data_IF_968574636242
#
_entry.id   IF_968574636242
#
_cell.length_a   1.000
_cell.length_b   1.000
_cell.length_c   1.000
_cell.angle_alpha   90.00
_cell.angle_beta   90.00
_cell.angle_gamma   90.00
#
_symmetry.space_group_name_H-M   'P 1'
#
loop_
_entity.id
_entity.type
_entity.pdbx_description
1 polymer ?
#
# COMPACT_ATOMS: atom_id res chain seq x y z
N UNK A 1 -7.95 34.86 -8.72
CA UNK A 1 -7.65 35.17 -9.97
C UNK A 1 -6.38 34.60 -10.23
N UNK A 2 -5.35 35.20 -9.20
CA UNK A 2 -4.12 34.91 -8.72
C UNK A 2 -3.98 33.23 -8.31
N UNK A 3 -4.30 32.63 -7.80
CA UNK A 3 -4.41 31.44 -7.63
C UNK A 3 -5.09 30.53 -9.08
N UNK A 4 -5.84 31.11 -9.91
CA UNK A 4 -6.57 30.27 -10.46
C UNK A 4 -5.18 30.20 -11.96
N UNK A 5 -4.69 31.67 -11.97
CA UNK A 5 -3.96 31.81 -13.21
C UNK A 5 -2.22 30.83 -12.58
N UNK A 6 -2.10 31.06 -11.10
CA UNK A 6 -0.73 29.85 -11.15
C UNK A 6 -0.85 28.25 -11.16
N UNK A 7 -2.69 27.88 -11.41
CA UNK A 7 -2.68 26.82 -11.07
C UNK A 7 -2.66 26.34 -12.63
N UNK A 8 -3.34 27.66 -13.45
CA UNK A 8 -2.81 26.91 -15.47
C UNK A 8 -1.59 26.56 -15.40
N UNK A 9 -0.68 27.12 -15.10
CA UNK A 9 0.51 26.72 -15.26
C UNK A 9 1.33 25.05 -15.10
N UNK A 10 0.68 24.22 -13.89
CA UNK A 10 0.21 23.26 -13.37
C UNK A 10 0.47 22.13 -14.86
N UNK A 11 1.15 21.27 -14.59
CA UNK A 11 1.00 20.55 -15.67
C UNK A 11 0.22 19.05 -15.49
N UNK A 12 -1.02 18.69 -15.41
CA UNK A 12 -2.24 17.67 -15.50
C UNK A 12 -1.42 16.49 -15.46
N UNK A 13 -1.17 15.41 -14.35
CA UNK A 13 -0.83 13.66 -14.57
C UNK A 13 -2.43 12.98 -14.46
N UNK A 14 -1.85 12.67 -15.49
CA UNK A 14 -2.71 11.85 -15.65
C UNK A 14 -2.87 10.34 -15.15
N UNK A 15 -1.47 10.15 -14.72
CA UNK A 15 -1.22 9.18 -14.00
C UNK A 15 -2.16 9.12 -12.55
N UNK A 16 -1.96 10.53 -11.66
CA UNK A 16 -2.36 10.23 -10.92
C UNK A 16 -4.33 10.29 -10.86
N UNK A 17 -4.51 10.63 -11.72
CA UNK A 17 -5.96 10.53 -11.95
C UNK A 17 -6.08 8.94 -12.51
N UNK A 18 -5.61 8.37 -12.78
CA UNK A 18 -5.44 6.61 -12.69
C UNK A 18 -5.76 5.84 -11.56
N UNK A 19 -4.17 6.56 -10.29
CA UNK A 19 -4.28 5.70 -9.11
C UNK A 19 -5.51 6.31 -8.51
N UNK A 20 -5.98 7.25 -8.11
CA UNK A 20 -7.02 7.77 -7.45
C UNK A 20 -8.77 6.81 -8.26
N UNK A 21 -8.72 6.80 -9.40
CA UNK A 21 -9.58 5.43 -9.72
C UNK A 21 -9.19 4.51 -9.30
N UNK A 22 -8.44 3.49 -9.63
CA UNK A 22 -8.32 2.62 -9.05
C UNK A 22 -8.16 2.26 -7.43
N UNK A 23 -7.34 3.80 -6.70
CA UNK A 23 -7.55 3.82 -4.92
C UNK A 23 -8.74 3.33 -4.88
N UNK A 24 -9.58 4.07 -5.30
CA UNK A 24 -11.63 3.84 -5.29
C UNK A 24 -12.28 2.88 -5.57
N UNK A 25 -11.32 1.92 -6.57
CA UNK A 25 -11.91 0.72 -6.77
C UNK A 25 -12.76 0.68 -7.73
N UNK A 26 -12.98 1.94 -8.45
CA UNK A 26 -13.69 2.24 -9.78
C UNK A 26 -12.70 2.04 -10.90
N UNK A 27 -14.21 1.65 -11.95
CA UNK A 27 -13.93 1.15 -13.26
C UNK A 27 -13.95 2.75 -14.15
N UNK A 28 -13.49 2.55 -15.13
CA UNK A 28 -12.96 3.63 -16.37
C UNK A 28 -14.91 4.19 -16.77
N UNK A 29 -15.83 2.57 -17.05
CA UNK A 29 -17.34 3.21 -17.36
C UNK A 29 -17.96 3.54 -15.94
N UNK A 30 -17.71 3.14 -14.72
CA UNK A 30 -18.85 3.57 -13.81
C UNK A 30 -18.10 5.21 -13.66
N UNK A 31 -16.49 5.39 -13.48
CA UNK A 31 -16.01 6.78 -13.54
C UNK A 31 -16.80 7.87 -14.32
N UNK A 32 -17.05 7.29 -16.01
CA UNK A 32 -17.43 8.01 -16.92
C UNK A 32 -18.91 8.43 -16.39
N UNK A 33 -20.01 7.42 -15.89
CA UNK A 33 -21.14 7.44 -15.72
C UNK A 33 -21.37 8.35 -14.49
N UNK A 34 -20.37 8.62 -13.50
CA UNK A 34 -20.76 9.31 -12.21
C UNK A 34 -20.35 10.65 -12.61
N UNK A 35 -19.75 10.75 -13.20
CA UNK A 35 -18.67 12.30 -14.17
C UNK A 35 -19.65 12.65 -15.22
N UNK A 36 -20.39 12.32 -15.71
CA UNK A 36 -20.99 12.66 -17.20
C UNK A 36 -19.91 12.95 -17.92
N UNK A 37 -18.74 12.16 -18.01
CA UNK A 37 -17.30 12.55 -18.86
C UNK A 37 -17.43 11.28 -19.91
N UNK A 38 -17.33 11.10 -21.35
CA UNK A 38 -17.10 9.75 -21.84
C UNK A 38 -16.16 9.58 -21.26
N UNK A 39 -15.87 8.07 -21.33
CA UNK A 39 -15.17 6.62 -20.78
C UNK A 39 -13.87 7.23 -21.75
N UNK A 40 -13.97 7.12 -23.03
CA UNK A 40 -12.63 7.78 -23.91
C UNK A 40 -12.01 8.93 -23.40
N UNK A 41 -12.61 9.70 -23.25
CA UNK A 41 -12.25 11.38 -22.63
C UNK A 41 -11.05 10.76 -21.15
N UNK A 42 -11.76 10.33 -20.53
CA UNK A 42 -11.09 10.08 -19.30
C UNK A 42 -10.17 9.47 -19.43
N UNK A 43 -10.00 7.93 -20.32
CA UNK A 43 -8.40 7.20 -20.68
C UNK A 43 -7.61 8.07 -21.88
N UNK A 44 -8.01 8.92 -22.13
CA UNK A 44 -7.05 9.63 -22.69
C UNK A 44 -6.05 10.80 -21.56
N UNK A 45 -7.70 10.91 -20.90
CA UNK A 45 -6.65 12.20 -19.33
C UNK A 45 -5.45 11.11 -18.86
N UNK A 46 -6.08 9.68 -18.35
CA UNK A 46 -5.58 9.05 -17.58
C UNK A 46 -4.12 9.07 -18.59
N UNK A 47 -3.88 8.61 -19.69
CA UNK A 47 -2.97 8.55 -20.61
C UNK A 47 -1.85 9.97 -20.78
N UNK A 48 -2.26 10.54 -20.32
CA UNK A 48 -1.57 11.72 -20.95
C UNK A 48 -1.64 12.65 -22.50
N UNK A 49 -2.97 12.06 -22.99
CA UNK A 49 -2.92 12.05 -24.36
C UNK A 49 -3.54 13.40 -24.85
N UNK A 50 -4.56 13.89 -23.44
CA UNK A 50 -5.33 14.98 -23.54
C UNK A 50 -5.34 15.57 -22.01
N UNK A 51 -5.74 16.70 -21.80
CA UNK A 51 -5.82 17.34 -20.57
C UNK A 51 -7.33 18.14 -20.36
N UNK A 52 -7.65 17.35 -18.97
CA UNK A 52 -9.18 18.11 -18.83
C UNK A 52 -9.27 19.58 -18.47
N UNK A 53 -10.34 20.49 -18.86
CA UNK A 53 -10.34 21.65 -18.66
C UNK A 53 -10.98 21.53 -16.75
N UNK A 54 -11.10 23.05 -16.29
CA UNK A 54 -10.77 23.05 -14.71
C UNK A 54 -12.17 22.15 -14.25
N UNK A 55 -13.64 22.73 -15.03
CA UNK A 55 -14.65 21.74 -14.45
C UNK A 55 -14.79 20.41 -14.30
N UNK A 56 -13.72 19.92 -15.27
CA UNK A 56 -13.95 18.20 -15.77
C UNK A 56 -13.03 17.84 -14.33
N UNK A 57 -11.52 18.57 -14.24
CA UNK A 57 -11.13 18.32 -13.06
C UNK A 57 -11.48 18.41 -11.44
N UNK A 58 -12.79 19.21 -11.43
CA UNK A 58 -12.91 19.17 -10.12
C UNK A 58 -14.24 18.06 -10.45
N UNK A 59 -14.87 17.85 -11.14
CA UNK A 59 -16.05 16.94 -10.71
C UNK A 59 -14.96 16.07 -10.78
N UNK A 60 -14.01 15.06 -11.07
CA UNK A 60 -13.10 14.14 -10.71
C UNK A 60 -12.58 13.96 -9.39
N UNK A 61 -12.20 15.58 -9.21
CA UNK A 61 -11.49 15.66 -7.64
C UNK A 61 -12.91 15.05 -6.67
N UNK A 62 -13.88 15.94 -6.92
CA UNK A 62 -15.29 15.29 -6.11
C UNK A 62 -15.15 13.79 -5.91
N UNK A 63 -15.75 13.52 -6.71
CA UNK A 63 -16.15 11.96 -7.38
C UNK A 63 -14.94 11.31 -6.19
N UNK A 64 -14.01 11.40 -7.11
CA UNK A 64 -12.81 10.80 -6.31
C UNK A 64 -12.41 10.45 -4.71
N UNK A 65 -12.63 12.30 -3.98
CA UNK A 65 -12.33 12.26 -3.07
C UNK A 65 -10.95 12.53 -2.87
N UNK A 66 -10.55 13.15 -3.55
CA UNK A 66 -9.06 13.72 -3.50
C UNK A 66 -8.98 15.70 -4.04
N UNK A 67 -8.29 16.32 -3.08
CA UNK A 67 -8.03 17.46 -3.20
C UNK A 67 -7.53 17.64 -5.01
N UNK A 68 -7.91 18.99 -5.58
CA UNK A 68 -8.00 19.45 -6.81
C UNK A 68 -6.23 19.62 -7.31
N UNK A 69 -5.74 19.67 -6.20
CA UNK A 69 -4.12 20.10 -6.69
C UNK A 69 -2.97 18.65 -6.36
N UNK A 70 -3.89 18.03 -6.07
CA UNK A 70 -3.56 16.30 -6.38
C UNK A 70 -2.82 16.13 -7.71
N UNK A 71 -3.49 16.28 -8.16
CA UNK A 71 -3.65 15.78 -10.19
C UNK A 71 -2.92 16.62 -10.70
N UNK A 72 -2.06 17.54 -10.03
CA UNK A 72 -1.03 18.59 -10.69
C UNK A 72 0.45 18.23 -10.08
N UNK A 73 0.36 17.38 -9.09
CA UNK A 73 1.33 17.39 -8.45
C UNK A 73 2.53 15.72 -9.43
N UNK A 74 3.41 16.14 -9.26
CA UNK A 74 4.68 15.27 -9.72
C UNK A 74 4.87 13.91 -8.30
N UNK A 75 4.73 12.54 -9.26
CA UNK A 75 5.47 11.69 -8.18
C UNK A 75 6.92 11.96 -8.03
N UNK A 76 7.35 12.24 -6.78
CA UNK A 76 8.70 12.18 -6.08
C UNK A 76 9.13 10.66 -5.91
N UNK A 77 8.34 9.72 -5.65
CA UNK A 77 8.79 8.17 -5.61
C UNK A 77 8.75 7.75 -6.47
N UNK A 78 9.59 6.82 -6.87
CA UNK A 78 10.14 5.25 -7.31
C UNK A 78 10.10 4.51 -6.25
N UNK A 79 9.27 3.85 -5.29
CA UNK A 79 8.81 2.88 -4.59
C UNK A 79 8.97 1.40 -5.48
N UNK A 80 10.51 1.24 -5.56
CA UNK A 80 10.03 0.08 -6.04
C UNK A 80 9.88 -1.26 -5.28
N UNK A 81 8.94 -1.60 -5.62
CA UNK A 81 7.79 -2.79 -5.07
C UNK A 81 8.38 -4.15 -5.52
N UNK A 82 9.58 -4.42 -4.66
CA UNK A 82 9.83 -5.79 -5.13
C UNK A 82 9.18 -6.94 -5.20
N UNK A 83 8.30 -7.10 -4.18
CA UNK A 83 7.25 -8.14 -3.84
C UNK A 83 6.16 -8.04 -3.01
N UNK A 84 4.99 -8.06 -3.25
CA UNK A 84 3.90 -7.81 -2.17
C UNK A 84 3.55 -8.85 -1.86
N UNK A 85 3.42 -9.89 -0.55
CA UNK A 85 2.93 -10.78 -0.25
C UNK A 85 1.81 -10.85 0.33
N UNK A 86 0.22 -11.21 -0.21
CA UNK A 86 -1.04 -11.04 -0.16
C UNK A 86 -1.75 -12.73 0.90
N UNK A 87 -1.88 -12.12 2.82
CA UNK A 87 -2.95 -13.24 2.80
C UNK A 87 -4.22 -12.74 2.34
N UNK A 88 -4.61 -13.05 1.32
CA UNK A 88 -5.70 -13.16 0.79
C UNK A 88 -6.78 -14.68 0.68
N UNK A 89 -7.88 -14.42 0.28
CA UNK A 89 -8.96 -15.46 0.04
C UNK A 89 -8.25 -15.58 -1.67
N UNK A 90 -8.72 -17.00 -2.17
CA UNK A 90 -8.73 -17.09 -3.35
C UNK A 90 -9.42 -16.44 -4.13
N UNK A 91 -10.10 -15.80 -3.45
CA UNK A 91 -11.43 -15.23 -4.32
C UNK A 91 -10.95 -13.13 -4.59
N UNK A 92 -9.99 -13.14 -4.53
CA UNK A 92 -9.34 -11.68 -4.54
C UNK A 92 -8.80 -11.28 -5.97
N UNK A 93 -9.95 -10.41 -6.92
CA UNK A 93 -9.50 -10.38 -7.75
C UNK A 93 -8.36 -9.22 -8.60
N UNK A 94 -7.70 -9.49 -9.43
CA UNK A 94 -6.65 -8.35 -9.77
C UNK A 94 -7.19 -7.20 -9.51
N UNK A 95 -8.11 -6.31 -9.99
CA UNK A 95 -8.24 -4.93 -9.49
C UNK A 95 -8.52 -4.88 -7.93
N UNK A 96 -8.91 -5.99 -7.25
CA UNK A 96 -8.90 -5.42 -5.51
C UNK A 96 -7.29 -5.54 -5.38
N UNK A 97 -6.67 -6.43 -6.01
CA UNK A 97 -5.02 -6.16 -5.49
C UNK A 97 -4.12 -4.75 -6.05
N UNK A 98 -4.74 -4.26 -7.62
CA UNK A 98 -4.36 -3.20 -7.95
C UNK A 98 -4.69 -2.07 -6.57
N UNK A 99 -5.67 -2.13 -6.63
CA UNK A 99 -6.29 -0.97 -5.31
C UNK A 99 -5.39 -0.97 -4.03
N UNK A 100 -4.94 -2.02 -3.45
CA UNK A 100 -4.06 -2.44 -2.33
C UNK A 100 -3.11 -1.96 -2.67
N UNK A 101 -2.10 -2.55 -3.99
CA UNK A 101 -0.89 -2.04 -4.00
C UNK A 101 -0.95 0.09 -4.27
N UNK A 102 -2.26 0.45 -4.89
CA UNK A 102 -2.25 1.79 -4.91
C UNK A 102 -2.15 2.57 -3.32
N UNK A 103 -2.75 1.85 -2.28
CA UNK A 103 -3.29 2.42 -1.30
C UNK A 103 -1.64 2.16 -0.24
N UNK A 104 -0.99 1.22 -0.48
CA UNK A 104 0.42 0.93 0.38
C UNK A 104 1.11 1.97 -0.49
N UNK A 105 1.16 2.64 -1.99
CA UNK A 105 2.07 3.42 -2.44
C UNK A 105 1.70 4.86 -1.63
N UNK A 106 0.46 5.05 -1.03
CA UNK A 106 0.25 6.28 -0.39
C UNK A 106 0.78 6.22 0.81
N UNK A 107 0.95 5.28 1.74
CA UNK A 107 1.17 4.97 2.83
C UNK A 107 3.23 4.93 2.90
N UNK A 108 3.84 4.82 1.85
CA UNK A 108 4.61 5.12 1.48
C UNK A 108 5.46 6.39 1.45
N UNK A 109 4.53 7.23 0.53
CA UNK A 109 4.92 8.14 0.41
C UNK A 109 4.86 9.53 1.61
N UNK A 110 3.61 8.80 2.59
CA UNK A 110 3.73 9.63 3.71
C UNK A 110 4.52 9.27 4.71
N UNK A 111 4.79 7.73 4.60
CA UNK A 111 6.20 7.57 5.44
C UNK A 111 7.41 8.25 5.25
N UNK A 112 7.62 8.79 3.67
CA UNK A 112 9.07 9.18 2.86
C UNK A 112 8.82 10.37 3.80
N UNK A 113 7.56 10.78 3.91
CA UNK A 113 7.52 12.33 4.41
C UNK A 113 7.29 12.51 5.55
N UNK A 114 7.90 11.60 6.54
CA UNK A 114 7.76 11.41 7.79
C UNK A 114 9.31 11.37 8.66
N UNK A 115 9.65 10.89 7.46
CA UNK A 115 10.90 10.48 7.68
C UNK A 115 12.45 11.52 7.48
N UNK A 116 11.70 12.57 6.93
CA UNK A 116 12.24 14.12 6.91
C UNK A 116 11.99 14.50 8.47
N UNK A 117 11.13 14.08 9.63
CA UNK A 117 10.96 14.79 10.63
C UNK A 117 10.81 14.13 11.65
N UNK A 118 11.40 12.39 11.64
CA UNK A 118 10.99 11.53 12.63
C UNK A 118 11.80 10.42 12.33
N UNK A 119 12.85 10.08 13.35
CA UNK A 119 13.55 9.23 13.08
C UNK A 119 12.87 7.99 13.29
N UNK A 120 13.09 7.02 12.24
CA UNK A 120 12.37 5.75 12.75
C UNK A 120 13.13 4.53 12.96
N UNK A 121 13.01 3.47 13.70
CA UNK A 121 13.58 2.19 14.10
C UNK A 121 14.70 2.22 12.33
N UNK A 122 15.47 1.93 12.71
CA UNK A 122 16.19 0.87 11.31
C UNK A 122 15.50 -0.96 11.51
N UNK A 123 15.22 -1.44 10.42
CA UNK A 123 15.27 -2.67 10.85
C UNK A 123 16.02 -3.69 11.01
N UNK A 124 15.92 -4.30 12.36
CA UNK A 124 16.86 -5.59 12.64
C UNK A 124 16.80 -7.08 12.30
N UNK A 125 17.51 -6.94 11.05
CA UNK A 125 17.40 -8.43 10.70
C UNK A 125 17.78 -9.60 11.59
N UNK A 126 16.75 -10.57 11.88
CA UNK A 126 17.17 -11.34 12.60
C UNK A 126 18.28 -12.74 11.97
N UNK A 127 18.71 -12.73 10.74
CA UNK A 127 19.56 -12.83 9.87
C UNK A 127 19.27 -14.19 10.12
N UNK A 128 18.03 -14.94 9.66
CA UNK A 128 17.57 -16.08 9.30
C UNK A 128 18.07 -17.11 8.25
N UNK A 129 18.63 -18.08 8.47
CA UNK A 129 18.85 -19.19 7.25
C UNK A 129 18.13 -19.86 7.34
N UNK A 130 16.87 -19.31 6.71
CA UNK A 130 15.48 -20.61 6.33
C UNK A 130 15.55 -19.99 4.98
N UNK A 131 15.69 -21.49 4.24
CA UNK A 131 14.66 -21.65 2.95
C UNK A 131 13.24 -22.06 3.09
N UNK A 132 12.40 -20.69 2.09
CA UNK A 132 10.94 -21.11 2.13
C UNK A 132 10.55 -22.38 1.48
N UNK A 133 9.60 -22.29 2.14
CA UNK A 133 8.66 -23.92 1.17
C UNK A 133 8.04 -23.12 -0.33
N UNK A 134 8.75 -23.33 -0.93
CA UNK A 134 7.52 -22.88 -2.36
C UNK A 134 6.95 -23.48 -2.45
N UNK A 135 6.65 -25.32 -1.77
CA UNK A 135 4.89 -25.66 -1.98
C UNK A 135 4.84 -25.84 -0.84
N UNK A 136 2.68 -24.78 -0.81
CA UNK A 136 2.10 -24.86 0.83
C UNK A 136 2.31 -26.80 1.22
N UNK A 137 2.46 -27.31 1.08
CA UNK A 137 2.12 -29.44 1.14
C UNK A 137 3.81 -29.10 1.99
N UNK A 138 4.64 -28.93 1.57
CA UNK A 138 5.66 -28.73 2.28
C UNK A 138 5.62 -28.03 4.03
N UNK A 139 4.88 -26.77 3.68
CA UNK A 139 4.59 -26.54 5.15
C UNK A 139 4.07 -26.98 6.47
N UNK A 140 3.19 -28.42 6.12
CA UNK A 140 2.40 -28.84 6.98
C UNK A 140 3.16 -29.84 7.31
N UNK A 141 4.56 -30.63 7.03
CA UNK A 141 5.17 -31.60 7.59
C UNK A 141 5.79 -31.13 9.05
N UNK A 142 6.67 -32.31 10.10
CA UNK A 142 6.95 -31.67 11.17
C UNK A 142 8.26 -31.42 10.72
N UNK A 143 8.72 -31.43 10.43
CA UNK A 143 10.24 -30.61 9.88
C UNK A 143 10.17 -29.28 9.19
N UNK A 144 9.04 -28.92 9.00
CA UNK A 144 9.06 -27.80 7.95
C UNK A 144 8.24 -26.82 9.64
N UNK A 145 7.44 -27.51 10.26
CA UNK A 145 7.47 -26.88 11.89
C UNK A 145 8.26 -26.38 12.71
N UNK A 146 9.17 -27.87 12.58
CA UNK A 146 10.62 -27.54 13.38
C UNK A 146 11.35 -26.66 12.86
N UNK A 147 11.82 -26.22 11.61
CA UNK A 147 12.36 -24.96 11.16
C UNK A 147 11.74 -23.18 11.41
N UNK A 148 10.88 -23.67 11.21
CA UNK A 148 9.60 -22.25 11.62
C UNK A 148 9.65 -22.19 13.43
N UNK A 149 9.69 -22.93 14.15
CA UNK A 149 9.73 -22.66 15.32
C UNK A 149 11.33 -22.08 15.68
N UNK A 150 12.19 -23.10 15.19
CA UNK A 150 13.28 -22.50 15.22
C UNK A 150 13.75 -20.79 14.53
N UNK A 151 13.19 -20.44 13.60
CA UNK A 151 13.01 -19.24 13.35
C UNK A 151 12.40 -18.32 13.89
N UNK A 152 11.58 -18.67 14.46
CA UNK A 152 11.06 -17.81 15.40
C UNK A 152 11.63 -17.87 16.43
N UNK A 153 12.31 -18.60 17.46
CA UNK A 153 13.17 -18.67 18.87
C UNK A 153 14.44 -17.56 17.67
N UNK A 154 15.21 -17.31 16.93
CA UNK A 154 16.01 -17.01 16.59
C UNK A 154 15.62 -15.35 16.36
N UNK A 155 14.36 -15.08 16.13
CA UNK A 155 13.63 -13.81 16.20
C UNK A 155 13.63 -13.29 17.34
N UNK A 156 12.89 -14.27 17.98
CA UNK A 156 12.80 -13.62 19.30
C UNK A 156 14.21 -13.28 20.46
N UNK A 157 15.32 -14.29 20.53
CA UNK A 157 16.39 -14.01 20.58
C UNK A 157 17.02 -12.47 20.03
N UNK A 158 17.19 -12.18 18.61
CA UNK A 158 17.33 -10.98 18.41
C UNK A 158 16.67 -9.88 18.67
N UNK A 159 15.38 -9.79 18.80
CA UNK A 159 15.06 -8.91 19.18
C UNK A 159 14.43 -8.67 20.55
N UNK A 160 15.51 -9.52 21.42
CA UNK A 160 15.16 -9.17 23.52
C UNK A 160 13.48 -10.12 23.68
N UNK A 161 12.87 -10.88 23.05
CA UNK A 161 11.79 -10.83 23.47
C UNK A 161 12.09 -11.96 24.69
N UNK A 162 11.45 -12.54 25.93
CA UNK A 162 11.31 -13.38 26.61
C UNK A 162 10.69 -14.65 26.05
N UNK A 163 10.48 -15.40 26.48
CA UNK A 163 9.55 -16.55 27.01
C UNK A 163 8.21 -15.97 27.24
N UNK A 164 6.88 -16.99 26.61
CA UNK A 164 5.73 -16.53 26.76
C UNK A 164 4.86 -15.26 25.96
N UNK A 165 3.61 -15.33 26.01
CA UNK A 165 3.15 -14.55 25.44
C UNK A 165 3.46 -12.62 24.84
N UNK A 166 3.76 -12.80 24.10
CA UNK A 166 3.89 -11.06 23.53
C UNK A 166 2.80 -10.35 23.97
N UNK A 167 2.79 -8.81 24.94
CA UNK A 167 1.64 -8.12 25.37
C UNK A 167 0.93 -7.26 23.98
N UNK A 168 2.29 -6.49 23.54
CA UNK A 168 2.24 -5.89 21.98
C UNK A 168 2.51 -6.32 21.27
N UNK A 169 2.32 -7.28 20.61
CA UNK A 169 2.85 -7.22 18.98
C UNK A 169 3.17 -6.12 17.87
N UNK A 170 2.42 -5.29 17.99
CA UNK A 170 2.30 -4.28 16.75
C UNK A 170 3.68 -3.52 17.70
N UNK A 171 3.91 -2.81 19.01
CA UNK A 171 5.13 -2.23 19.31
C UNK A 171 6.05 -3.01 19.05
N UNK A 172 6.13 -4.18 19.24
CA UNK A 172 7.32 -4.64 19.20
C UNK A 172 7.66 -5.19 17.37
N UNK A 173 7.03 -4.91 16.76
CA UNK A 173 7.41 -4.71 15.11
C UNK A 173 8.20 -3.70 14.74
N UNK A 174 7.23 -2.62 15.52
CA UNK A 174 7.75 -1.55 15.13
C UNK A 174 8.74 -0.72 15.65
N UNK A 175 9.22 -1.01 17.01
CA UNK A 175 10.54 -1.02 17.72
C UNK A 175 11.84 -2.01 16.71
N UNK A 176 11.51 -2.96 15.94
CA UNK A 176 12.44 -3.59 15.55
C UNK A 176 12.36 -2.69 13.93
N UNK A 177 11.88 -1.66 13.27
CA UNK A 177 12.22 -1.63 12.49
C UNK A 177 10.89 -1.85 11.26
N UNK A 178 9.74 -2.48 11.71
CA UNK A 178 8.84 -2.95 10.86
C UNK A 178 7.65 -1.81 11.31
N UNK A 179 6.95 -1.45 9.87
CA UNK A 179 6.14 -0.63 9.96
C UNK A 179 4.63 -1.29 10.13
N UNK A 180 3.73 -1.04 10.56
CA UNK A 180 2.46 -1.59 11.08
C UNK A 180 1.24 -0.43 10.90
N UNK A 181 0.67 -0.78 9.77
CA UNK A 181 -0.75 0.23 9.34
C UNK A 181 -2.01 -0.64 9.05
N UNK A 182 -2.73 0.04 9.77
CA UNK A 182 -4.33 -0.12 9.60
C UNK A 182 -5.24 0.31 8.93
N UNK A 183 -5.81 -0.50 7.81
CA UNK A 183 -6.63 -0.21 6.57
C UNK A 183 -8.03 -0.46 7.06
N UNK A 184 -9.41 0.63 6.22
CA UNK A 184 -10.39 -0.30 5.85
C UNK A 184 -10.93 -0.71 4.33
N UNK A 185 -11.44 -1.83 4.30
CA UNK A 185 -11.55 -2.31 3.02
C UNK A 185 -13.11 -2.57 2.92
N UNK A 186 -13.73 -2.06 1.89
CA UNK A 186 -15.14 -2.95 1.98
C UNK A 186 -15.56 -3.63 1.45
N UNK A 187 -14.56 -4.69 0.95
CA UNK A 187 -14.66 -6.07 0.83
C UNK A 187 -13.72 -7.14 1.81
N UNK A 188 -14.36 -8.29 2.54
CA UNK A 188 -13.43 -9.09 2.91
C UNK A 188 -12.54 -10.30 2.59
N UNK A 189 -11.91 -9.74 1.74
CA UNK A 189 -11.06 -10.52 0.67
C UNK A 189 -9.73 -10.46 0.90
N UNK A 190 -9.06 -9.59 1.52
CA UNK A 190 -7.70 -9.27 1.89
C UNK A 190 -7.96 -8.76 3.26
N UNK A 191 -7.18 -9.43 3.72
CA UNK A 191 -7.16 -10.09 5.31
C UNK A 191 -5.92 -9.10 5.76
N UNK A 192 -4.43 -9.33 5.19
CA UNK A 192 -3.41 -8.28 5.55
C UNK A 192 -2.52 -8.43 4.15
N UNK A 193 -1.91 -7.85 4.25
CA UNK A 193 -0.52 -8.09 3.12
C UNK A 193 0.90 -7.09 4.12
N UNK A 194 1.94 -7.85 3.44
CA UNK A 194 3.02 -7.50 3.47
C UNK A 194 3.98 -7.10 2.32
N UNK A 195 5.04 -6.46 2.66
CA UNK A 195 5.75 -5.66 1.56
C UNK A 195 7.12 -5.05 1.99
N UNK A 196 7.82 -5.52 0.85
CA UNK A 196 9.27 -5.07 1.43
C UNK A 196 9.91 -3.51 0.21
N UNK A 197 9.49 -2.27 0.86
CA UNK A 197 10.52 -1.28 -0.13
C UNK A 197 11.87 -0.81 0.21
N UNK A 198 12.10 -0.35 -0.92
CA UNK A 198 13.57 0.75 -0.46
C UNK A 198 13.66 1.98 -0.42
N UNK A 199 13.64 2.46 0.08
CA UNK A 199 13.69 4.19 0.53
C UNK A 199 15.03 4.51 0.69
N UNK A 200 15.49 5.68 0.01
CA UNK A 200 16.88 6.24 0.25
C UNK A 200 17.74 4.65 0.38
N UNK A 201 17.66 3.73 -0.63
CA UNK A 201 18.84 2.81 0.14
C UNK A 201 18.69 1.39 1.38
N UNK A 202 17.65 2.21 1.91
CA UNK A 202 17.12 1.83 3.34
C UNK A 202 16.45 0.43 3.00
N UNK A 203 16.11 -0.84 3.39
CA UNK A 203 15.17 -1.51 3.60
C UNK A 203 13.69 -1.42 4.31
N UNK A 204 12.41 -1.26 4.06
CA UNK A 204 11.73 -0.58 4.90
C UNK A 204 10.90 -2.09 4.98
N UNK A 205 10.03 -2.43 5.64
CA UNK A 205 9.37 -3.55 5.67
C UNK A 205 8.13 -3.04 6.20
N UNK A 206 6.95 -3.25 5.36
CA UNK A 206 5.62 -2.58 6.16
C UNK A 206 4.48 -3.93 6.03
N UNK A 207 4.26 -3.86 6.94
CA UNK A 207 2.45 -5.08 7.43
C UNK A 207 1.50 -4.10 7.37
N UNK A 208 0.28 -4.63 6.54
CA UNK A 208 -0.63 -3.80 6.46
C UNK A 208 -1.67 -4.69 6.95
N UNK A 209 -2.40 -4.65 7.65
CA UNK A 209 -3.97 -5.28 8.30
C UNK A 209 -5.00 -4.56 8.00
N UNK A 210 -6.18 -5.44 7.59
CA UNK A 210 -7.57 -4.99 7.68
C UNK A 210 -7.92 -4.80 8.79
N UNK A 211 -8.37 -3.45 8.71
CA UNK A 211 -9.51 -3.20 10.04
C UNK A 211 -10.91 -3.59 9.63
N UNK A 212 -11.85 -4.57 10.99
CA UNK A 212 -13.46 -4.47 11.01
C UNK A 212 -13.51 -5.78 10.78
N UNK A 213 -12.69 -6.46 9.77
CA UNK A 213 -13.50 -7.68 9.03
C UNK A 213 -13.54 -9.13 9.81
N UNK A 214 -13.27 -9.64 10.57
CA UNK A 214 -12.79 -10.42 11.12
C UNK A 214 -11.75 -10.36 12.61
N UNK A 215 -12.79 -10.45 13.92
CA UNK A 215 -11.95 -10.54 15.31
C UNK A 215 -11.60 -11.44 15.51
N UNK A 216 -11.66 -12.77 14.62
CA UNK A 216 -10.75 -14.45 15.08
C UNK A 216 -9.50 -13.71 14.39
N UNK A 217 -9.15 -12.88 13.46
CA UNK A 217 -7.87 -13.07 13.19
C UNK A 217 -6.86 -11.78 13.23
N UNK A 218 -7.21 -11.24 14.45
CA UNK A 218 -6.38 -10.01 15.00
C UNK A 218 -5.77 -10.67 16.12
#
# INVERSE_FOLDING_TARGET
EQEKYKMEQRKFNGDRLKKARIYNGISLTDLATQTDIKKQSISLYENGKNVPDYEKVRKLANILGFPYDYFFQKDKIKAYTETTYFRSQATATKKDRAAQSIKLEFIVQMYETLWNYIEFPVYKDPKLDFMGYDDPLDCESQEAIDEMEMAATKVRECWGVPDGPIKDLQYLLEQNGILVTGFSIDEDKIDAFSQRIIVDNVDVFLIAVVLGSRPECR
#
